data_IF_107755093340
#
_entry.id   IF_107755093340
#
_cell.length_a   1.000
_cell.length_b   1.000
_cell.length_c   1.000
_cell.angle_alpha   90.00
_cell.angle_beta   90.00
_cell.angle_gamma   90.00
#
_symmetry.space_group_name_H-M   'P 1'
#
loop_
_entity.id
_entity.type
_entity.pdbx_description
1 polymer ?
#
# COMPACT_ATOMS: atom_id res chain seq x y z
N UNK A 1 19.93 6.77 -18.58
CA UNK A 1 18.44 6.30 -18.09
C UNK A 1 17.25 7.12 -18.60
N UNK A 2 17.71 8.19 -18.78
CA UNK A 2 16.47 9.59 -19.30
C UNK A 2 16.46 9.00 -21.00
N UNK A 3 17.55 9.22 -21.63
CA UNK A 3 17.41 8.59 -22.92
C UNK A 3 16.75 7.35 -23.59
N UNK A 4 17.08 6.29 -22.45
CA UNK A 4 15.92 5.25 -22.47
C UNK A 4 14.92 5.29 -22.52
N UNK A 5 14.32 5.97 -21.43
CA UNK A 5 12.60 6.38 -21.30
C UNK A 5 12.58 7.15 -22.73
N UNK A 6 12.86 7.67 -23.43
CA UNK A 6 12.04 8.44 -24.42
C UNK A 6 12.62 7.59 -25.94
N UNK A 7 12.61 6.52 -25.50
CA UNK A 7 12.75 5.84 -27.10
C UNK A 7 11.83 4.53 -26.63
N UNK A 8 11.57 4.32 -25.79
CA UNK A 8 10.57 3.31 -25.06
C UNK A 8 11.14 1.80 -25.53
N UNK A 9 12.90 2.13 -25.22
CA UNK A 9 13.58 0.54 -25.63
C UNK A 9 14.08 -0.51 -24.56
N UNK A 10 13.54 -1.89 -24.61
CA UNK A 10 14.23 -2.48 -23.15
C UNK A 10 15.02 -2.14 -22.72
N UNK A 11 15.52 -2.34 -21.69
CA UNK A 11 16.95 -1.83 -20.89
C UNK A 11 17.53 -3.08 -21.03
N UNK A 12 19.31 -3.09 -21.34
CA UNK A 12 19.99 -4.17 -21.39
C UNK A 12 19.69 -4.52 -20.24
N UNK A 13 20.11 -6.29 -19.92
CA UNK A 13 20.15 -6.95 -18.80
C UNK A 13 21.33 -6.43 -17.93
N UNK A 14 22.30 -5.92 -18.52
CA UNK A 14 22.92 -5.46 -17.17
C UNK A 14 22.75 -4.04 -16.40
N UNK A 15 21.93 -3.24 -16.96
CA UNK A 15 20.91 -2.39 -16.14
C UNK A 15 19.86 -2.86 -15.70
N UNK A 16 18.99 -3.88 -16.17
CA UNK A 16 17.85 -4.36 -16.11
C UNK A 16 18.11 -4.78 -14.54
N UNK A 17 18.86 -6.23 -14.31
CA UNK A 17 18.75 -6.56 -13.42
C UNK A 17 19.08 -6.23 -11.85
N UNK A 18 20.22 -5.04 -12.06
CA UNK A 18 20.80 -4.42 -10.75
C UNK A 18 19.14 -3.45 -10.32
N UNK A 19 18.90 -2.85 -11.15
CA UNK A 19 17.30 -2.28 -11.05
C UNK A 19 16.48 -2.96 -10.23
N UNK A 20 16.10 -4.10 -10.84
CA UNK A 20 15.23 -4.96 -10.36
C UNK A 20 15.70 -5.59 -8.87
N UNK A 21 16.64 -5.81 -8.73
CA UNK A 21 16.86 -6.42 -7.59
C UNK A 21 16.65 -5.50 -6.56
N UNK A 22 16.51 -3.93 -6.50
CA UNK A 22 16.78 -2.93 -5.66
C UNK A 22 15.50 -2.75 -5.99
N UNK A 23 14.56 -3.07 -7.19
CA UNK A 23 12.92 -2.80 -6.62
C UNK A 23 12.47 -3.64 -5.81
N UNK A 24 12.75 -5.36 -5.91
CA UNK A 24 12.35 -6.24 -4.98
C UNK A 24 12.88 -5.91 -3.48
N UNK A 25 13.60 -5.17 -3.43
CA UNK A 25 14.82 -4.80 -1.60
C UNK A 25 13.26 -3.65 -1.71
N UNK A 26 13.05 -2.47 -2.22
CA UNK A 26 12.00 -1.79 -1.79
C UNK A 26 10.96 -2.28 -1.52
N UNK A 27 10.17 -3.63 -2.19
CA UNK A 27 9.13 -4.11 -1.56
C UNK A 27 9.25 -4.48 -0.11
N UNK A 28 10.62 -5.31 0.40
CA UNK A 28 11.08 -5.59 1.14
C UNK A 28 10.53 -5.09 2.19
N UNK A 29 11.74 -3.57 1.93
CA UNK A 29 11.81 -2.39 3.65
C UNK A 29 10.88 -1.13 3.02
N UNK A 30 10.24 -0.63 2.03
CA UNK A 30 9.27 0.29 1.85
C UNK A 30 10.34 1.41 2.07
N UNK A 31 9.86 2.76 1.70
CA UNK A 31 10.47 4.15 2.00
C UNK A 31 10.52 4.42 3.67
N UNK A 32 9.95 3.72 4.44
CA UNK A 32 9.90 4.59 5.83
C UNK A 32 11.39 4.77 6.38
N UNK A 33 11.94 5.89 6.70
CA UNK A 33 12.88 6.36 7.14
C UNK A 33 13.77 4.88 8.44
N UNK A 34 12.96 4.69 8.74
CA UNK A 34 13.46 4.13 10.32
C UNK A 34 13.76 3.16 9.58
N UNK A 35 13.19 2.08 9.01
CA UNK A 35 12.87 0.80 8.37
C UNK A 35 14.31 0.38 7.13
N UNK A 36 14.20 1.45 6.21
CA UNK A 36 15.00 2.07 5.59
C UNK A 36 17.00 1.91 5.94
N UNK A 37 16.75 2.92 7.07
CA UNK A 37 17.75 2.92 8.03
C UNK A 37 18.45 1.33 8.65
N UNK A 38 17.87 0.78 9.34
CA UNK A 38 17.68 -1.08 9.55
C UNK A 38 18.25 -1.50 8.40
N UNK A 39 18.26 -1.37 7.74
CA UNK A 39 18.72 -2.20 6.41
C UNK A 39 19.63 -1.06 5.91
N UNK A 40 20.19 -0.46 5.87
CA UNK A 40 21.00 0.41 4.74
C UNK A 40 22.40 0.05 5.92
N UNK A 41 22.40 0.57 7.24
CA UNK A 41 23.54 0.38 8.15
C UNK A 41 23.63 -0.70 8.69
N UNK A 42 22.71 -1.29 9.15
CA UNK A 42 23.07 -3.00 9.79
C UNK A 42 23.00 -4.26 9.14
N UNK A 43 22.22 -4.16 7.74
CA UNK A 43 21.63 -5.30 7.14
C UNK A 43 20.20 -5.91 7.66
N UNK A 44 20.46 -5.76 9.20
CA UNK A 44 18.89 -6.62 9.83
C UNK A 44 17.67 -6.96 9.60
N UNK A 45 17.58 -7.96 8.43
CA UNK A 45 15.65 -8.36 8.58
C UNK A 45 14.96 -7.97 9.23
N UNK A 46 15.22 -8.33 10.64
CA UNK A 46 14.17 -8.60 12.14
C UNK A 46 14.68 -7.36 12.33
N UNK A 47 15.82 -6.33 13.19
CA UNK A 47 15.62 -4.60 13.07
C UNK A 47 14.77 -4.38 12.32
N UNK A 48 14.41 -4.38 11.01
CA UNK A 48 14.10 -3.75 9.88
C UNK A 48 12.50 -4.23 9.89
N UNK A 49 12.20 -5.40 10.17
CA UNK A 49 10.60 -6.25 10.39
C UNK A 49 10.05 -5.38 11.72
N UNK A 50 11.01 -5.04 12.58
CA UNK A 50 10.74 -4.72 14.05
C UNK A 50 9.99 -3.28 13.70
N UNK A 51 10.97 -2.90 12.92
CA UNK A 51 10.71 -0.82 12.66
C UNK A 51 9.24 -0.75 11.87
N UNK A 52 9.40 -1.86 11.01
CA UNK A 52 7.56 -1.57 10.45
C UNK A 52 6.84 -1.83 11.10
N UNK A 53 6.86 -2.90 12.31
CA UNK A 53 5.91 -3.51 13.08
C UNK A 53 5.50 -2.35 14.02
N UNK A 54 6.59 -1.74 14.73
CA UNK A 54 6.23 -0.37 15.81
C UNK A 54 6.02 0.64 15.17
N UNK A 55 5.76 1.02 13.79
CA UNK A 55 5.51 1.81 13.05
C UNK A 55 4.04 1.31 13.13
N UNK A 56 3.56 0.54 12.48
CA UNK A 56 2.15 0.00 12.19
C UNK A 56 1.38 -0.23 14.14
N UNK A 57 1.99 -0.50 14.76
CA UNK A 57 1.35 -0.25 16.20
C UNK A 57 0.93 1.04 16.34
N UNK A 58 2.11 2.17 15.95
CA UNK A 58 1.86 3.10 16.84
C UNK A 58 0.77 3.59 15.69
N UNK A 59 0.32 3.62 14.61
CA UNK A 59 -0.42 4.30 14.28
C UNK A 59 -1.95 3.53 14.78
N UNK A 60 -2.20 2.15 15.04
CA UNK A 60 -3.31 1.54 15.36
C UNK A 60 -3.43 1.95 17.19
N UNK A 61 -2.21 2.44 17.64
CA UNK A 61 -3.07 3.53 19.04
C UNK A 61 -3.29 4.64 18.90
N UNK A 62 -2.96 5.40 17.90
CA UNK A 62 -3.29 7.08 17.15
C UNK A 62 -4.89 6.53 17.27
N UNK A 63 -5.41 5.49 16.17
CA UNK A 63 -6.73 4.96 15.98
C UNK A 63 -7.74 5.19 17.06
N UNK A 64 -6.93 4.96 18.09
CA UNK A 64 -7.51 4.45 19.72
C UNK A 64 -8.26 6.30 20.32
N UNK A 65 -6.72 6.93 19.91
CA UNK A 65 -7.31 8.67 20.64
C UNK A 65 -8.22 9.60 19.81
N UNK A 66 -8.92 8.43 18.74
CA UNK A 66 -9.76 9.28 17.20
C UNK A 66 -10.99 9.80 19.13
N UNK A 67 -11.60 10.86 18.87
CA UNK A 67 -12.30 11.06 19.48
C UNK A 67 -13.61 10.66 19.91
N UNK A 68 -14.49 10.44 18.29
CA UNK A 68 -15.32 9.43 18.28
C UNK A 68 -15.08 8.01 18.55
N UNK A 69 -15.38 7.60 19.76
CA UNK A 69 -15.19 6.31 20.58
C UNK A 69 -16.06 5.42 19.30
N UNK A 70 -16.79 5.60 18.38
CA UNK A 70 -17.95 4.60 17.32
C UNK A 70 -16.44 4.44 16.52
N UNK A 71 -16.23 5.22 16.35
CA UNK A 71 -15.08 5.66 14.89
C UNK A 71 -14.07 4.54 15.10
N UNK A 72 -13.71 4.95 16.12
CA UNK A 72 -12.09 3.87 16.11
C UNK A 72 -12.35 1.83 15.77
N UNK A 73 -13.19 1.47 15.67
CA UNK A 73 -13.69 0.53 15.42
C UNK A 73 -13.57 0.02 13.67
N UNK A 74 -13.90 0.79 13.35
CA UNK A 74 -13.97 1.27 11.65
C UNK A 74 -13.34 1.63 11.04
N UNK A 75 -12.21 2.72 11.61
CA UNK A 75 -11.00 2.95 11.34
C UNK A 75 -9.90 1.96 11.13
N UNK A 76 -10.30 0.83 12.46
CA UNK A 76 -9.13 -0.24 12.76
C UNK A 76 -9.64 -1.51 11.19
N UNK A 77 -11.16 -1.43 11.28
CA UNK A 77 -11.58 -2.64 10.34
C UNK A 77 -11.00 -2.30 8.67
N UNK A 78 -10.88 -0.80 8.23
CA UNK A 78 -11.11 -0.57 7.29
C UNK A 78 -9.36 -0.81 6.73
N UNK A 79 -8.43 -0.41 7.74
CA UNK A 79 -7.22 -0.77 7.63
C UNK A 79 -6.49 -2.05 7.51
N UNK A 80 -6.89 -2.45 8.53
CA UNK A 80 -6.51 -4.04 8.18
C UNK A 80 -7.81 -4.84 6.99
N UNK A 81 -8.66 -4.34 6.50
CA UNK A 81 -8.91 -5.15 5.28
C UNK A 81 -8.02 -4.74 3.70
N UNK A 82 -6.91 -3.03 3.61
CA UNK A 82 -6.32 -3.05 2.73
C UNK A 82 -5.56 -4.39 2.27
N UNK A 83 -4.65 -4.75 2.81
CA UNK A 83 -4.46 -5.72 1.55
C UNK A 83 -4.77 -6.98 1.22
N UNK A 84 -6.17 -7.03 1.95
CA UNK A 84 -7.21 -7.91 0.72
C UNK A 84 -8.24 -6.84 -0.47
N UNK A 85 -8.11 -5.52 -0.55
CA UNK A 85 -8.93 -4.59 -0.85
C UNK A 85 -8.20 -4.81 -2.46
N UNK A 86 -6.75 -4.74 -1.96
CA UNK A 86 -5.17 -4.79 -3.44
C UNK A 86 -5.45 -5.67 -4.04
N UNK A 87 -4.91 -7.19 -2.67
CA UNK A 87 -4.88 -8.16 -3.31
C UNK A 87 -5.68 -8.97 -4.43
N UNK A 88 -7.16 -8.53 -3.76
CA UNK A 88 -8.14 -8.95 -5.05
C UNK A 88 -8.48 -7.80 -6.02
N UNK A 89 -8.26 -8.44 -7.43
CA UNK A 89 -7.69 -7.56 -8.39
C UNK A 89 -9.43 -6.56 -8.89
N UNK A 90 -9.99 -5.72 -7.90
CA UNK A 90 -10.98 -5.47 -7.38
C UNK A 90 -10.49 -3.78 -8.56
N UNK A 91 -11.67 -3.40 -9.21
CA UNK A 91 -12.01 -2.34 -10.27
C UNK A 91 -11.85 -1.24 -9.45
N UNK A 92 -12.28 -1.33 -7.72
CA UNK A 92 -12.88 -0.47 -6.97
C UNK A 92 -12.86 -0.73 -5.49
N UNK A 93 -12.88 -0.26 -4.09
CA UNK A 93 -13.39 0.06 -2.85
C UNK A 93 -14.11 -1.30 -2.66
N UNK A 94 -14.37 -2.06 -2.15
CA UNK A 94 -15.54 -2.73 -1.65
C UNK A 94 -15.94 -2.75 -0.17
N UNK A 95 -16.50 -1.97 0.41
CA UNK A 95 -16.88 -2.30 1.62
C UNK A 95 -17.48 -3.34 2.15
N UNK A 96 -17.33 -4.34 1.45
CA UNK A 96 -18.13 -5.99 1.99
C UNK A 96 -16.99 -6.45 2.05
N UNK A 97 -15.46 -6.10 1.58
CA UNK A 97 -14.50 -6.77 2.38
C UNK A 97 -14.13 -5.99 3.83
N UNK A 98 -14.45 -4.98 3.94
CA UNK A 98 -13.95 -4.49 5.28
C UNK A 98 -14.85 -5.24 6.18
N UNK A 99 -15.93 -5.56 6.11
CA UNK A 99 -17.32 -6.27 6.97
C UNK A 99 -18.17 -6.75 6.14
N UNK A 100 -18.74 -8.20 6.32
CA UNK A 100 -19.47 -8.46 5.96
C UNK A 100 -21.08 -7.03 6.09
N UNK A 101 -21.78 -7.19 5.24
CA UNK A 101 -23.08 -6.22 5.03
C UNK A 101 -22.51 -4.64 5.45
N UNK A 102 -20.88 -4.50 5.37
CA UNK A 102 -20.45 -2.69 5.48
C UNK A 102 -21.21 -1.63 4.05
N UNK A 103 -21.78 -1.01 4.80
CA UNK A 103 -22.58 0.18 3.88
C UNK A 103 -21.47 1.29 3.63
N UNK A 104 -21.34 1.68 2.52
CA UNK A 104 -20.65 3.09 2.36
C UNK A 104 -20.76 4.41 3.78
N UNK A 105 -21.74 4.99 3.39
CA UNK A 105 -22.10 5.90 4.62
C UNK A 105 -22.24 5.33 5.98
N UNK A 106 -21.64 4.35 6.79
CA UNK A 106 -21.50 3.64 8.15
C UNK A 106 -19.56 3.78 8.17
N UNK A 107 -19.44 3.98 6.98
CA UNK A 107 -17.50 3.51 6.81
C UNK A 107 -17.01 4.91 6.20
N UNK A 108 -17.50 6.15 5.93
CA UNK A 108 -17.29 6.59 5.09
C UNK A 108 -15.95 7.77 5.91
N UNK A 109 -17.24 8.62 6.86
CA UNK A 109 -16.31 9.26 8.02
C UNK A 109 -14.60 8.47 8.42
N UNK A 110 -14.80 6.88 8.59
CA UNK A 110 -13.71 6.55 8.91
C UNK A 110 -12.57 6.60 8.30
N UNK A 111 -12.94 6.02 6.58
CA UNK A 111 -12.17 6.35 5.51
C UNK A 111 -11.61 7.68 5.13
N UNK A 112 -12.63 8.52 5.62
CA UNK A 112 -11.96 9.98 5.49
C UNK A 112 -11.02 10.27 6.17
N UNK A 113 -10.95 9.87 7.45
CA UNK A 113 -9.88 10.10 8.74
C UNK A 113 -8.62 9.92 7.92
N UNK A 114 -8.74 8.36 7.91
CA UNK A 114 -7.16 7.38 7.33
C UNK A 114 -6.91 8.32 6.48
N UNK A 115 -7.08 9.16 5.21
CA UNK A 115 -6.75 10.28 4.14
C UNK A 115 -6.18 11.30 4.72
N UNK A 116 -6.87 12.12 5.71
CA UNK A 116 -6.66 12.94 6.24
C UNK A 116 -5.39 13.32 7.10
N UNK A 117 -5.50 12.17 7.69
CA UNK A 117 -4.28 11.34 8.40
C UNK A 117 -2.67 11.24 7.41
N UNK A 118 -3.20 11.03 6.01
CA UNK A 118 -2.25 11.03 5.44
C UNK A 118 -1.79 9.59 5.28
N UNK A 119 -2.40 8.65 5.88
CA UNK A 119 -2.27 6.83 5.86
C UNK A 119 -2.28 6.12 4.98
N UNK A 120 -3.76 6.53 4.14
CA UNK A 120 -4.28 5.88 3.09
C UNK A 120 -4.06 6.98 1.91
N UNK A 121 -4.35 6.93 0.62
CA UNK A 121 -4.43 7.38 -0.63
C UNK A 121 -5.73 7.47 -1.28
N UNK A 122 -6.72 7.93 -1.57
CA UNK A 122 -7.90 7.64 -1.98
C UNK A 122 -7.81 8.40 -3.61
N UNK A 123 -7.80 7.22 -4.60
CA UNK A 123 -7.68 7.54 -6.00
C UNK A 123 -9.18 7.39 -6.68
N UNK A 124 -9.60 8.25 -7.26
CA UNK A 124 -10.70 8.05 -8.26
C UNK A 124 -10.57 7.18 -9.00
N UNK A 125 -11.27 7.15 -10.15
CA UNK A 125 -11.35 6.50 -11.39
C UNK A 125 -11.69 7.82 -12.35
N UNK A 126 -11.34 8.31 -13.34
CA UNK A 126 -11.80 9.07 -14.02
C UNK A 126 -12.84 8.76 -15.04
N UNK A 127 -14.35 9.40 -15.53
CA UNK A 127 -15.21 9.00 -16.34
C UNK A 127 -14.63 9.13 -18.17
N UNK A 128 -13.55 9.91 -18.36
CA UNK A 128 -13.42 10.17 -19.62
C UNK A 128 -11.96 11.16 -19.18
N UNK A 129 -10.90 10.91 -20.58
CA UNK A 129 -9.51 11.50 -20.79
C UNK A 129 -10.05 13.18 -20.99
N UNK A 130 -10.54 13.90 -20.07
CA UNK A 130 -10.47 15.23 -19.80
C UNK A 130 -9.61 16.19 -18.69
N UNK A 131 -9.52 17.25 -19.45
CA UNK A 131 -8.52 18.17 -18.01
C UNK A 131 -9.79 19.45 -17.64
N UNK A 132 -10.01 19.55 -16.53
CA UNK A 132 -9.04 19.65 -15.19
C UNK A 132 -9.40 17.69 -15.20
N UNK A 133 -8.33 17.03 -14.69
CA UNK A 133 -9.14 15.41 -14.42
C UNK A 133 -10.01 15.28 -13.52
N UNK A 134 -9.92 16.12 -12.03
CA UNK A 134 -11.11 16.45 -11.09
C UNK A 134 -12.41 16.52 -11.38
N UNK A 135 -12.49 16.75 -12.52
CA UNK A 135 -13.69 17.43 -13.10
C UNK A 135 -14.55 15.73 -13.70
N UNK A 136 -13.79 14.55 -14.00
CA UNK A 136 -14.33 13.02 -14.53
C UNK A 136 -14.22 12.49 -13.73
N UNK A 137 -13.83 13.18 -12.25
CA UNK A 137 -13.78 11.90 -11.08
C UNK A 137 -15.49 10.80 -11.08
N UNK A 138 -15.36 9.77 -10.92
CA UNK A 138 -16.27 9.47 -10.62
C UNK A 138 -16.23 8.41 -8.99
N UNK A 139 -16.90 9.68 -8.22
CA UNK A 139 -17.43 9.50 -6.61
C UNK A 139 -17.62 8.21 -6.10
N UNK A 140 -18.38 7.26 -7.47
CA UNK A 140 -18.76 6.13 -6.61
C UNK A 140 -17.85 4.88 -6.86
N UNK A 141 -16.42 5.42 -7.92
CA UNK A 141 -15.35 3.97 -8.03
C UNK A 141 -14.40 4.72 -7.47
N UNK A 142 -13.64 4.15 -6.65
CA UNK A 142 -12.40 4.73 -6.09
C UNK A 142 -11.44 3.76 -5.64
N UNK A 143 -10.33 3.61 -5.68
CA UNK A 143 -9.24 2.82 -5.06
C UNK A 143 -8.72 3.31 -3.74
N UNK A 144 -7.91 2.24 -2.74
CA UNK A 144 -6.96 3.00 -1.73
C UNK A 144 -5.79 2.33 -1.74
N UNK A 145 -4.82 3.04 -1.26
CA UNK A 145 -3.82 2.55 -1.27
C UNK A 145 -2.60 3.01 0.09
N UNK A 146 -1.79 2.02 0.04
CA UNK A 146 -1.22 2.71 1.76
C UNK A 146 0.30 3.54 1.39
N UNK A 147 0.24 4.45 2.59
CA UNK A 147 1.47 5.23 2.21
C UNK A 147 2.50 4.45 1.84
N UNK A 148 2.96 3.48 2.06
CA UNK A 148 4.55 2.86 2.21
C UNK A 148 3.74 1.13 1.70
N UNK A 149 4.84 0.65 0.74
CA UNK A 149 4.61 -0.58 0.00
C UNK A 149 5.76 -1.75 1.24
N UNK A 150 6.29 -1.43 1.80
CA UNK A 150 6.86 -2.04 2.64
C UNK A 150 5.86 -2.41 4.17
N UNK A 151 5.27 -0.77 4.70
CA UNK A 151 3.87 -1.38 5.37
C UNK A 151 2.94 -2.41 4.79
N UNK A 152 2.71 -2.07 3.87
CA UNK A 152 1.79 -2.91 2.84
C UNK A 152 2.18 -4.53 3.02
N UNK A 153 3.22 -4.49 2.85
CA UNK A 153 3.72 -6.01 2.94
C UNK A 153 3.64 -6.84 4.31
N UNK A 154 3.93 -5.49 5.15
CA UNK A 154 3.66 -6.23 6.85
C UNK A 154 2.65 -6.63 7.24
N UNK A 155 1.53 -5.05 7.28
CA UNK A 155 0.26 -5.86 7.06
C UNK A 155 -0.26 -7.07 6.58
N UNK A 156 0.22 -7.45 5.26
CA UNK A 156 -0.57 -8.43 4.11
C UNK A 156 0.39 -9.83 5.59
N UNK A 157 1.72 -9.63 6.29
CA UNK A 157 2.08 -10.47 6.85
C UNK A 157 3.17 -11.59 6.05
N UNK A 158 3.77 -11.09 4.73
CA UNK A 158 4.44 -11.49 3.97
C UNK A 158 5.67 -11.54 4.75
N UNK A 159 6.24 -12.48 4.50
CA UNK A 159 7.75 -12.76 4.99
C UNK A 159 8.65 -11.83 4.24
N UNK A 160 9.76 -11.57 4.34
CA UNK A 160 10.98 -11.43 3.55
C UNK A 160 11.45 -11.79 2.15
N UNK A 161 11.42 -13.69 2.71
CA UNK A 161 11.84 -14.43 2.08
C UNK A 161 10.71 -14.82 0.88
N UNK A 162 9.75 -14.50 1.26
CA UNK A 162 8.53 -14.42 -0.32
C UNK A 162 8.93 -13.75 -1.72
N UNK A 163 10.25 -12.42 -1.46
CA UNK A 163 10.37 -12.20 -2.16
C UNK A 163 11.71 -13.25 -2.96
N UNK A 164 12.31 -13.76 -2.65
CA UNK A 164 13.62 -14.71 -3.15
C UNK A 164 13.11 -15.42 -4.84
N UNK A 165 14.26 -15.46 -5.43
CA UNK A 165 13.76 -16.47 -6.51
C UNK A 165 12.64 -17.49 -6.59
N UNK A 166 11.74 -17.70 -7.79
CA UNK A 166 11.04 -18.70 -7.75
C UNK A 166 9.77 -18.87 -6.76
N UNK A 167 10.14 -17.39 -5.86
CA UNK A 167 8.80 -17.65 -4.97
C UNK A 167 6.76 -17.19 -5.58
N UNK A 168 6.36 -18.50 -5.42
CA UNK A 168 4.89 -18.14 -5.58
C UNK A 168 4.18 -17.04 -5.49
N UNK A 169 4.39 -16.71 -4.06
CA UNK A 169 4.00 -15.66 -3.40
C UNK A 169 4.42 -14.77 -3.17
N UNK A 170 5.34 -14.18 -3.91
CA UNK A 170 5.66 -12.94 -4.79
C UNK A 170 4.81 -12.78 -5.83
N UNK A 171 4.75 -13.82 -6.55
CA UNK A 171 4.39 -13.33 -7.81
C UNK A 171 2.57 -13.11 -7.72
N UNK A 172 1.94 -13.99 -6.65
CA UNK A 172 0.31 -13.53 -6.38
C UNK A 172 0.33 -12.50 -5.83
N UNK A 173 0.98 -11.59 -4.94
CA UNK A 173 1.10 -10.22 -4.16
C UNK A 173 1.35 -9.27 -5.14
N UNK A 174 2.68 -9.71 -6.15
CA UNK A 174 3.63 -8.37 -7.16
C UNK A 174 1.93 -7.10 -7.63
N UNK A 175 1.29 -7.81 -7.81
CA UNK A 175 -0.34 -6.97 -8.31
C UNK A 175 0.02 -5.82 -8.01
N UNK A 176 -0.89 -6.24 -6.32
CA UNK A 176 -1.01 -5.24 -5.55
C UNK A 176 0.32 -4.25 -4.63
N UNK A 177 1.47 -4.54 -4.90
CA UNK A 177 3.07 -4.45 -4.26
C UNK A 177 3.19 -2.94 -5.29
N UNK A 178 2.83 -3.19 -6.55
CA UNK A 178 3.13 -2.80 -7.66
C UNK A 178 2.08 -1.58 -8.02
N UNK A 179 0.79 -1.80 -7.98
CA UNK A 179 -0.01 -0.73 -7.72
C UNK A 179 -0.10 0.64 -6.41
N UNK A 180 0.39 -0.07 -5.28
CA UNK A 180 0.84 0.77 -3.97
C UNK A 180 1.59 1.75 -4.19
#
# INVERSE_FOLDING_TARGET
>A
YLEIVDTLEPLPDAFFNPLYEKLKMYYVTGGMPESVKMWTEARNVTAMQEALSGIIDAYERDFAKHPNINEFPKISMIWKSIPSQLARENKKFIYKVVKEGARAREYEDALQWLVDARLVHKIYRSSAPGLPIAAYDDISAFKIYLVDVGLLRRLAQLAPTAFGEGNRLFTEFKGALTEN
#
